data_IF_589167986989
#
_entry.id   IF_589167986989
#
_cell.length_a   1.000
_cell.length_b   1.000
_cell.length_c   1.000
_cell.angle_alpha   90.00
_cell.angle_beta   90.00
_cell.angle_gamma   90.00
#
_symmetry.space_group_name_H-M   'P 1'
#
loop_
_entity.id
_entity.type
_entity.pdbx_description
1 polymer ?
#
# COMPACT_ATOMS: atom_id res chain seq x y z
N UNK A 1 -0.63 12.80 0.44
CA UNK A 1 -1.25 13.33 -0.62
C UNK A 1 -1.04 15.08 -0.20
N UNK A 2 -2.10 15.09 0.44
CA UNK A 2 -2.25 16.63 1.09
C UNK A 2 -0.82 17.48 1.92
N UNK A 3 -0.35 16.01 2.50
CA UNK A 3 1.13 17.11 2.57
C UNK A 3 2.66 17.28 2.06
N UNK A 4 1.99 17.24 1.02
CA UNK A 4 3.36 17.27 -0.27
C UNK A 4 2.71 18.63 -1.43
N UNK A 5 3.42 19.63 -1.35
CA UNK A 5 2.38 20.91 -2.11
C UNK A 5 2.35 20.91 -3.39
N UNK A 6 2.87 19.44 -4.05
CA UNK A 6 2.84 19.34 -5.88
C UNK A 6 1.66 19.83 -6.19
N UNK A 7 1.35 21.07 -6.84
CA UNK A 7 -0.25 20.97 -7.79
C UNK A 7 0.36 20.16 -9.84
N UNK A 8 1.89 20.55 -9.65
CA UNK A 8 1.91 20.10 -11.49
C UNK A 8 3.62 19.15 -10.93
N UNK A 9 3.47 18.37 -11.47
CA UNK A 9 4.74 17.33 -11.80
C UNK A 9 5.39 17.72 -13.81
N UNK A 10 6.12 18.11 -13.59
CA UNK A 10 6.82 18.38 -15.33
C UNK A 10 5.77 18.73 -16.30
N UNK A 11 5.21 20.10 -15.47
CA UNK A 11 3.96 20.76 -16.30
C UNK A 11 2.62 20.07 -16.20
N UNK A 12 2.60 18.51 -16.25
CA UNK A 12 1.36 17.70 -16.10
C UNK A 12 0.74 18.01 -14.30
N UNK A 13 -0.54 18.88 -14.46
CA UNK A 13 -1.19 18.64 -13.32
C UNK A 13 -1.52 17.01 -12.58
N UNK A 14 -1.62 17.60 -11.42
CA UNK A 14 -1.40 16.15 -10.30
C UNK A 14 -3.33 15.43 -10.51
N UNK A 15 -3.90 16.30 -10.72
CA UNK A 15 -4.96 15.94 -10.82
C UNK A 15 -5.38 14.62 -12.16
N UNK A 16 -4.69 15.40 -13.27
CA UNK A 16 -4.79 14.46 -14.49
C UNK A 16 -3.73 13.40 -14.23
N UNK A 17 -2.68 13.27 -13.68
CA UNK A 17 -2.06 12.01 -13.24
C UNK A 17 -3.41 11.19 -12.38
N UNK A 18 -3.49 11.50 -11.43
CA UNK A 18 -4.60 10.83 -10.81
C UNK A 18 -5.70 10.26 -11.71
N UNK A 19 -6.10 10.74 -12.81
CA UNK A 19 -6.80 10.35 -13.59
C UNK A 19 -6.50 9.34 -14.15
N UNK A 20 -5.21 9.41 -14.88
CA UNK A 20 -4.45 8.73 -16.01
C UNK A 20 -4.36 7.25 -14.85
N UNK A 21 -3.78 7.42 -13.69
CA UNK A 21 -3.44 6.14 -13.00
C UNK A 21 -4.75 5.91 -12.49
N UNK A 22 -5.71 6.22 -12.65
CA UNK A 22 -6.97 5.54 -11.67
C UNK A 22 -7.69 4.89 -13.04
N UNK A 23 -7.58 5.35 -14.67
CA UNK A 23 -8.17 4.20 -15.45
C UNK A 23 -6.83 3.19 -15.85
N UNK A 24 -5.56 3.20 -16.02
CA UNK A 24 -5.15 2.20 -15.62
C UNK A 24 -4.97 1.13 -14.71
N UNK A 25 -5.76 1.21 -13.53
CA UNK A 25 -6.32 0.27 -12.27
C UNK A 25 -7.49 -0.24 -13.00
N UNK A 26 -8.53 0.91 -13.51
CA UNK A 26 -9.91 0.60 -13.28
C UNK A 26 -10.58 -0.50 -14.91
N UNK A 27 -9.38 0.10 -15.73
CA UNK A 27 -9.75 -0.39 -16.99
C UNK A 27 -8.73 -1.51 -17.72
N UNK A 28 -8.30 -2.46 -16.73
CA UNK A 28 -7.50 -3.26 -16.84
C UNK A 28 -8.19 -4.62 -17.35
N UNK A 29 -8.14 -5.00 -18.77
CA UNK A 29 -8.61 -6.10 -19.50
C UNK A 29 -7.91 -7.09 -19.87
N UNK A 30 -8.12 -8.13 -19.43
CA UNK A 30 -7.41 -9.39 -20.25
C UNK A 30 -8.20 -10.57 -20.66
N UNK A 31 -7.40 -11.23 -21.47
CA UNK A 31 -7.96 -12.20 -22.14
C UNK A 31 -7.91 -13.48 -21.54
N UNK A 32 -8.58 -14.42 -20.86
CA UNK A 32 -8.75 -15.68 -20.52
C UNK A 32 -9.52 -16.59 -21.00
N UNK A 33 -9.19 -17.87 -21.79
CA UNK A 33 -9.93 -18.95 -21.93
C UNK A 33 -10.80 -18.32 -23.09
N UNK A 34 -10.26 -17.22 -23.97
CA UNK A 34 -10.66 -16.24 -25.25
C UNK A 34 -12.02 -15.53 -24.67
N UNK A 35 -11.84 -15.45 -23.45
CA UNK A 35 -13.13 -14.47 -22.51
C UNK A 35 -12.46 -13.31 -22.59
N UNK A 36 -12.93 -12.29 -22.53
CA UNK A 36 -12.69 -10.54 -22.14
C UNK A 36 -12.67 -10.83 -20.87
N UNK A 37 -11.78 -10.77 -19.56
CA UNK A 37 -12.16 -10.51 -18.53
C UNK A 37 -11.51 -9.20 -18.32
N UNK A 38 -12.15 -8.61 -17.00
CA UNK A 38 -12.21 -7.38 -16.43
C UNK A 38 -11.64 -7.75 -14.98
N UNK A 39 -10.32 -6.98 -14.22
CA UNK A 39 -9.56 -7.24 -13.27
C UNK A 39 -10.38 -5.76 -12.07
N UNK A 40 -11.17 -6.38 -11.58
CA UNK A 40 -12.37 -5.59 -10.63
C UNK A 40 -11.59 -4.93 -9.38
N UNK A 41 -10.32 -5.92 -8.91
CA UNK A 41 -9.65 -5.37 -7.70
C UNK A 41 -8.71 -5.42 -7.89
N UNK A 42 -7.48 -4.84 -6.80
CA UNK A 42 -6.49 -4.69 -6.67
C UNK A 42 -5.96 -4.21 -8.29
N UNK A 43 -4.63 -4.07 -9.03
CA UNK A 43 -3.60 -3.66 -9.44
C UNK A 43 -3.64 -4.76 -10.72
N UNK A 44 -3.16 -5.51 -11.46
CA UNK A 44 -2.91 -6.46 -12.66
C UNK A 44 -1.83 -6.55 -12.89
N UNK A 45 -1.25 -8.00 -12.24
CA UNK A 45 0.34 -7.92 -12.16
C UNK A 45 0.98 -7.96 -13.30
N UNK A 46 2.22 -6.98 -13.62
CA UNK A 46 3.11 -6.96 -14.34
C UNK A 46 2.88 -5.28 -15.10
N UNK A 47 1.63 -4.72 -14.41
CA UNK A 47 1.23 -3.32 -14.52
C UNK A 47 2.34 -2.17 -14.40
N UNK A 48 3.03 -1.39 -15.28
CA UNK A 48 3.71 -0.15 -14.27
C UNK A 48 3.37 0.54 -12.80
N UNK A 49 2.00 0.01 -12.71
CA UNK A 49 1.67 1.03 -11.47
C UNK A 49 1.51 -0.42 -10.40
N UNK A 50 1.91 -1.82 -10.57
CA UNK A 50 1.63 -2.74 -9.62
C UNK A 50 3.03 -2.71 -8.49
N UNK A 51 3.89 -1.90 -8.65
CA UNK A 51 4.75 -1.66 -7.81
C UNK A 51 4.69 -0.27 -6.69
N UNK A 52 4.59 1.32 -7.67
CA UNK A 52 4.42 1.74 -6.80
C UNK A 52 2.75 2.27 -6.68
N UNK A 53 1.51 1.98 -6.79
CA UNK A 53 0.75 2.13 -6.46
C UNK A 53 0.52 1.45 -4.83
N UNK A 54 0.85 0.63 -4.37
CA UNK A 54 0.64 -0.24 -3.50
C UNK A 54 1.86 0.50 -2.61
N UNK A 55 3.08 0.71 -2.90
CA UNK A 55 4.11 1.16 -2.11
C UNK A 55 3.23 2.20 -1.20
N UNK A 56 2.59 3.26 -2.43
CA UNK A 56 1.86 4.30 -1.72
C UNK A 56 1.02 4.47 -0.85
N UNK A 57 -0.13 3.18 -1.15
CA UNK A 57 -0.90 2.59 0.18
C UNK A 57 -0.58 2.42 1.09
N UNK A 58 0.37 1.66 0.93
CA UNK A 58 1.26 0.98 1.83
C UNK A 58 1.85 1.55 3.05
N UNK A 59 2.25 2.91 2.37
CA UNK A 59 2.78 3.75 3.07
C UNK A 59 2.16 4.13 4.43
N UNK A 60 1.19 4.97 3.21
CA UNK A 60 0.02 5.65 4.51
C UNK A 60 -0.85 4.63 5.80
N UNK A 61 -1.11 3.56 5.22
CA UNK A 61 -1.14 2.43 6.24
C UNK A 61 -0.06 2.04 7.58
N UNK A 62 0.97 1.91 7.15
CA UNK A 62 2.16 1.75 7.83
C UNK A 62 2.80 3.12 8.63
N UNK A 63 2.52 4.04 8.26
CA UNK A 63 3.22 5.44 9.19
C UNK A 63 2.79 5.71 10.18
N UNK A 64 2.02 4.68 11.23
CA UNK A 64 1.70 4.41 12.39
C UNK A 64 3.01 3.66 13.45
N UNK A 65 2.58 2.42 12.85
CA UNK A 65 3.75 1.42 12.95
C UNK A 65 5.13 2.06 12.89
N UNK A 66 5.39 2.31 12.06
CA UNK A 66 6.87 2.98 11.55
C UNK A 66 7.14 3.53 12.69
N UNK A 67 6.66 5.08 12.98
CA UNK A 67 6.90 5.81 13.98
C UNK A 67 7.27 5.37 15.05
N UNK A 68 6.31 4.52 15.74
CA UNK A 68 6.32 3.79 17.08
C UNK A 68 7.39 2.90 17.44
N UNK A 69 7.69 2.02 15.78
CA UNK A 69 8.55 1.14 16.06
C UNK A 69 10.39 2.10 15.99
N UNK A 70 10.23 3.32 15.21
CA UNK A 70 11.42 4.31 15.68
C UNK A 70 11.69 5.18 16.53
N UNK A 71 10.67 5.70 17.40
CA UNK A 71 10.54 6.24 18.76
C UNK A 71 10.78 5.24 19.87
N UNK A 72 10.86 3.64 19.39
CA UNK A 72 11.53 2.63 20.05
C UNK A 72 12.61 2.27 19.71
N UNK A 73 13.37 2.62 19.47
CA UNK A 73 14.86 2.36 18.48
C UNK A 73 14.42 0.91 17.77
N UNK A 74 13.72 0.48 17.30
CA UNK A 74 13.15 -0.85 17.09
C UNK A 74 13.82 -0.49 15.22
N UNK A 75 13.71 -2.24 14.69
CA UNK A 75 13.79 -2.29 13.17
C UNK A 75 12.63 -2.71 12.23
N UNK A 76 12.26 -1.73 11.81
CA UNK A 76 11.09 -2.03 10.84
C UNK A 76 11.33 -1.99 9.19
N UNK A 77 11.08 -3.25 8.46
CA UNK A 77 11.25 -3.13 7.20
C UNK A 77 9.94 -3.62 6.23
N UNK A 78 9.98 -3.36 5.36
CA UNK A 78 9.00 -4.24 4.30
C UNK A 78 9.56 -4.19 2.77
N UNK A 79 9.43 -5.33 1.86
CA UNK A 79 9.83 -5.62 0.65
C UNK A 79 8.27 -6.32 0.06
N UNK A 80 8.19 -5.36 -0.55
CA UNK A 80 6.89 -5.13 -1.43
C UNK A 80 5.33 -5.40 -0.43
N UNK A 81 5.58 -7.10 -0.47
CA UNK A 81 4.57 -8.02 0.36
C UNK A 81 4.46 -8.34 1.92
N UNK A 82 5.89 -8.21 2.12
CA UNK A 82 6.85 -8.80 3.28
C UNK A 82 6.93 -7.75 4.17
N UNK A 83 6.39 -8.13 5.59
CA UNK A 83 7.13 -6.87 6.97
C UNK A 83 7.84 -7.58 7.88
N UNK A 84 9.14 -6.56 8.43
CA UNK A 84 9.66 -7.41 9.57
C UNK A 84 9.86 -6.36 10.30
N UNK A 85 10.02 -6.46 11.26
CA UNK A 85 10.04 -5.76 12.69
C UNK A 85 10.96 -6.29 14.12
N UNK A 86 11.13 -6.08 14.66
CA UNK A 86 11.86 -6.02 15.59
C UNK A 86 11.05 -5.51 16.70
N UNK A 87 10.99 -5.95 18.25
CA UNK A 87 10.21 -5.73 19.21
C UNK A 87 10.80 -5.73 20.85
N UNK A 88 10.73 -4.76 21.56
CA UNK A 88 11.14 -5.34 23.02
C UNK A 88 10.12 -5.36 23.88
N UNK A 89 8.81 -5.30 23.60
CA UNK A 89 7.18 -5.09 24.25
C UNK A 89 7.12 -6.71 24.22
N UNK A 90 6.07 -6.60 25.32
CA UNK A 90 5.85 -8.50 25.14
C UNK A 90 4.47 -8.92 24.41
N UNK A 91 4.76 -10.18 24.17
CA UNK A 91 4.15 -10.96 23.19
C UNK A 91 2.37 -10.13 22.78
N UNK A 92 1.96 -9.68 23.98
CA UNK A 92 0.53 -9.21 23.90
C UNK A 92 0.20 -7.89 23.66
N UNK A 93 1.47 -7.12 23.59
CA UNK A 93 1.38 -5.65 22.91
C UNK A 93 1.53 -5.96 21.50
N UNK A 94 2.09 -6.75 21.01
CA UNK A 94 2.49 -7.23 19.78
C UNK A 94 1.48 -7.44 19.06
N UNK A 95 0.76 -8.30 19.92
CA UNK A 95 -0.82 -8.61 19.30
C UNK A 95 -1.81 -8.11 19.75
N UNK A 96 -1.76 -6.65 19.80
CA UNK A 96 -2.72 -5.85 20.21
C UNK A 96 -2.46 -4.44 19.21
N UNK A 97 -1.20 -4.40 18.80
CA UNK A 97 -0.61 -3.91 17.77
C UNK A 97 -1.20 -4.01 16.19
N UNK A 98 -0.90 -5.48 16.16
CA UNK A 98 -1.32 -6.03 14.77
C UNK A 98 -2.61 -6.45 14.80
N UNK A 99 -3.70 -6.57 15.59
CA UNK A 99 -4.86 -6.13 15.71
C UNK A 99 -5.50 -5.01 15.10
N UNK A 100 -4.58 -3.54 15.75
CA UNK A 100 -4.85 -2.48 15.66
C UNK A 100 -4.37 -2.31 13.88
N UNK A 101 -3.30 -2.50 13.51
CA UNK A 101 -2.94 -2.17 11.77
C UNK A 101 -4.34 -3.37 11.49
N UNK A 102 -4.55 -4.56 11.62
CA UNK A 102 -5.55 -5.42 11.27
C UNK A 102 -7.25 -4.59 10.64
N UNK A 103 -7.29 -3.50 11.51
CA UNK A 103 -8.56 -2.70 11.39
C UNK A 103 -8.35 -1.83 10.18
N UNK A 104 -7.13 -1.64 9.38
CA UNK A 104 -6.97 -0.47 8.44
C UNK A 104 -7.87 -1.03 7.59
N UNK A 105 -7.46 -2.26 6.77
CA UNK A 105 -8.57 -2.76 5.66
C UNK A 105 -8.62 -4.04 5.74
N UNK A 106 -10.23 -4.48 5.14
CA UNK A 106 -10.75 -5.50 5.50
C UNK A 106 -9.94 -6.76 4.74
N UNK A 107 -9.04 -6.31 3.60
CA UNK A 107 -8.50 -7.48 2.74
C UNK A 107 -6.94 -7.91 3.21
N UNK A 108 -6.47 -6.61 3.91
CA UNK A 108 -5.16 -6.77 4.17
C UNK A 108 -5.11 -7.24 6.19
N UNK A 109 -4.57 -8.34 6.18
CA UNK A 109 -4.35 -8.91 7.26
C UNK A 109 -2.57 -9.14 7.68
N UNK A 110 -2.17 -9.19 8.63
CA UNK A 110 -0.66 -9.22 9.45
C UNK A 110 -0.97 -10.51 10.29
N UNK A 111 -0.41 -11.48 10.37
CA UNK A 111 -0.40 -12.73 11.04
C UNK A 111 1.43 -12.59 11.51
N UNK A 112 1.19 -13.21 12.84
CA UNK A 112 2.59 -13.86 13.34
C UNK A 112 3.18 -14.99 12.63
#
# INVERSE_FOLDING_TARGET
LLQHSYQKVQNIPIDIIRKLALIVIKEDVFVYEKKFCRQAIDGAMGSAFTLTLPNIFMWKWQRQLVHRLEVSNEIYGRYVDDIFFTSNDSLESIDQMLAEANNFHSNIKLVR
#
